data_IF_506472720226
#
_entry.id   IF_506472720226
#
_cell.length_a   1.000
_cell.length_b   1.000
_cell.length_c   1.000
_cell.angle_alpha   90.00
_cell.angle_beta   90.00
_cell.angle_gamma   90.00
#
_symmetry.space_group_name_H-M   'P 1'
#
loop_
_entity.id
_entity.type
_entity.pdbx_description
1 polymer ?
#
# COMPACT_ATOMS: atom_id res chain seq x y z
N UNK A 1 20.49 -55.30 -58.55
CA UNK A 1 19.46 -54.87 -58.57
C UNK A 1 19.53 -54.15 -56.96
N UNK A 2 19.68 -52.62 -56.81
CA UNK A 2 19.87 -51.75 -55.54
C UNK A 2 18.67 -51.54 -55.44
N UNK A 3 18.38 -51.59 -54.36
CA UNK A 3 16.95 -50.89 -53.75
C UNK A 3 17.85 -49.52 -52.56
N UNK A 4 17.72 -48.56 -52.24
CA UNK A 4 18.22 -47.58 -51.54
C UNK A 4 16.88 -47.12 -50.84
N UNK A 5 16.83 -47.54 -49.18
CA UNK A 5 16.30 -47.26 -48.29
C UNK A 5 16.11 -45.76 -47.97
N UNK A 6 15.27 -44.33 -48.26
CA UNK A 6 15.16 -43.52 -47.67
C UNK A 6 14.32 -43.53 -46.82
N UNK A 7 15.35 -43.36 -45.17
CA UNK A 7 14.35 -43.00 -44.11
C UNK A 7 14.38 -41.51 -43.95
N UNK A 8 13.26 -40.91 -43.74
CA UNK A 8 12.52 -39.83 -43.59
C UNK A 8 12.62 -39.32 -42.17
N UNK A 9 13.13 -38.45 -41.56
CA UNK A 9 13.26 -37.83 -40.16
C UNK A 9 11.96 -37.10 -40.07
N UNK A 10 11.18 -37.54 -39.30
CA UNK A 10 10.14 -36.29 -39.04
C UNK A 10 10.96 -35.67 -37.84
N UNK A 11 10.70 -34.09 -38.09
CA UNK A 11 11.44 -33.58 -36.97
C UNK A 11 10.06 -32.63 -36.63
N UNK A 12 9.69 -33.47 -34.71
CA UNK A 12 7.96 -33.13 -34.52
C UNK A 12 8.83 -31.51 -34.08
N UNK A 13 8.40 -30.68 -34.84
CA UNK A 13 7.90 -29.05 -34.03
C UNK A 13 6.81 -28.80 -32.66
N UNK A 14 7.30 -28.77 -31.43
CA UNK A 14 6.76 -28.81 -30.52
C UNK A 14 6.50 -27.45 -29.89
N UNK A 15 5.85 -26.32 -30.71
CA UNK A 15 4.89 -25.33 -30.36
C UNK A 15 4.69 -25.13 -29.02
N UNK A 16 5.69 -24.96 -27.66
CA UNK A 16 4.83 -24.55 -26.74
C UNK A 16 4.50 -23.29 -26.45
N UNK A 17 2.72 -23.85 -26.71
CA UNK A 17 1.84 -22.29 -26.49
C UNK A 17 2.40 -22.31 -25.15
N UNK A 18 2.26 -21.18 -25.12
CA UNK A 18 3.03 -20.63 -23.23
C UNK A 18 1.17 -20.28 -23.09
N UNK A 19 0.67 -20.70 -22.20
CA UNK A 19 -0.60 -20.38 -21.53
C UNK A 19 -0.77 -18.85 -21.38
N UNK A 20 -1.62 -17.90 -21.68
CA UNK A 20 -1.44 -16.78 -20.83
C UNK A 20 -1.43 -16.94 -19.39
N UNK A 21 -0.81 -16.57 -18.80
CA UNK A 21 -1.31 -16.57 -17.06
C UNK A 21 -2.85 -15.95 -17.09
N UNK A 22 -3.57 -16.61 -16.44
CA UNK A 22 -5.01 -16.17 -16.05
C UNK A 22 -4.19 -14.50 -14.84
N UNK A 23 -4.35 -13.61 -15.00
CA UNK A 23 -4.62 -12.40 -14.42
C UNK A 23 -5.88 -12.63 -13.69
N UNK A 24 -5.69 -13.05 -12.42
CA UNK A 24 -6.56 -13.00 -11.56
C UNK A 24 -7.61 -11.09 -11.42
N UNK A 25 -8.59 -11.43 -12.05
CA UNK A 25 -9.10 -10.18 -12.03
C UNK A 25 -8.81 -9.32 -11.01
N UNK A 26 -7.87 -8.50 -10.79
CA UNK A 26 -7.75 -7.31 -9.33
C UNK A 26 -9.62 -7.08 -8.89
N UNK A 27 -9.81 -6.69 -7.86
CA UNK A 27 -10.47 -6.20 -7.38
C UNK A 27 -10.89 -4.97 -8.05
N UNK A 28 -11.87 -4.22 -7.77
CA UNK A 28 -12.64 -2.69 -8.08
C UNK A 28 -11.75 -1.79 -8.00
N UNK A 29 -10.62 -1.04 -9.06
CA UNK A 29 -10.41 0.05 -8.14
C UNK A 29 -10.33 1.35 -9.23
N UNK A 30 -9.70 2.30 -8.76
CA UNK A 30 -9.97 3.83 -9.72
C UNK A 30 -8.17 4.29 -9.94
N UNK A 31 -8.28 3.95 -11.21
CA UNK A 31 -6.52 4.41 -11.69
C UNK A 31 -6.98 6.05 -12.28
N UNK A 32 -6.29 7.04 -11.69
CA UNK A 32 -5.92 8.33 -11.88
C UNK A 32 -4.78 8.22 -12.89
N UNK A 33 -4.75 7.97 -14.19
CA UNK A 33 -3.65 7.95 -15.05
C UNK A 33 -2.69 9.47 -15.04
N UNK A 34 -1.20 8.93 -15.20
CA UNK A 34 -0.31 9.98 -14.77
C UNK A 34 0.86 9.91 -15.97
N UNK A 35 1.71 10.91 -16.46
CA UNK A 35 2.50 10.40 -17.84
C UNK A 35 3.75 10.68 -17.19
N UNK A 36 3.85 10.91 -15.54
CA UNK A 36 5.23 10.34 -14.98
C UNK A 36 5.99 9.31 -14.36
N UNK A 37 6.54 9.44 -13.75
CA UNK A 37 7.36 8.07 -13.60
C UNK A 37 7.13 7.36 -12.79
N UNK A 38 6.46 8.08 -11.59
CA UNK A 38 5.79 7.24 -10.49
C UNK A 38 5.01 6.93 -10.17
N UNK A 39 4.37 5.40 -9.14
CA UNK A 39 3.00 5.15 -8.93
C UNK A 39 2.99 5.60 -7.44
N UNK A 40 1.46 6.19 -7.04
CA UNK A 40 1.08 5.82 -5.79
C UNK A 40 -0.01 4.92 -5.75
N UNK A 41 0.23 3.49 -4.96
CA UNK A 41 -0.70 2.71 -4.39
C UNK A 41 -1.27 3.58 -2.97
N UNK A 42 -2.89 3.81 -3.35
CA UNK A 42 -3.31 4.32 -2.01
C UNK A 42 -4.69 3.08 -1.86
N UNK A 43 -4.05 2.78 -0.11
CA UNK A 43 -5.34 1.88 0.01
C UNK A 43 -6.22 2.98 1.30
N UNK A 44 -7.33 2.81 1.17
CA UNK A 44 -7.97 3.65 1.51
C UNK A 44 -8.09 3.18 3.37
N UNK A 45 -9.17 3.44 4.51
CA UNK A 45 -8.95 2.92 5.60
C UNK A 45 -10.43 2.24 5.53
N UNK A 46 -10.63 1.86 6.56
CA UNK A 46 -11.77 0.79 7.15
C UNK A 46 -13.41 1.58 6.71
N UNK A 47 -13.12 2.63 6.72
CA UNK A 47 -14.12 4.07 6.35
C UNK A 47 -14.51 3.73 4.77
N UNK A 48 -13.61 3.32 3.94
CA UNK A 48 -13.75 3.30 2.78
C UNK A 48 -12.89 4.74 2.34
N UNK A 49 -13.66 4.72 0.98
CA UNK A 49 -12.54 5.90 -0.28
C UNK A 49 -13.49 6.88 0.37
N UNK A 50 -12.88 8.47 0.16
CA UNK A 50 -13.37 9.58 0.85
C UNK A 50 -13.45 10.28 -0.40
N UNK A 51 -14.36 11.47 -0.64
CA UNK A 51 -14.34 12.27 -1.55
C UNK A 51 -12.91 13.37 -1.82
N UNK A 52 -12.44 14.05 -0.37
CA UNK A 52 -11.22 15.01 -0.11
C UNK A 52 -9.94 13.29 -0.65
N UNK A 53 -10.02 12.07 -0.80
CA UNK A 53 -8.86 11.18 -0.95
C UNK A 53 -9.09 11.26 -2.59
N UNK A 54 -10.14 11.46 -3.41
CA UNK A 54 -10.25 11.22 -4.44
C UNK A 54 -9.72 12.76 -5.10
N UNK A 55 -9.92 13.73 -4.63
CA UNK A 55 -9.80 14.89 -4.91
C UNK A 55 -8.18 15.29 -4.97
N UNK A 56 -7.73 14.56 -3.69
CA UNK A 56 -5.91 14.19 -3.89
C UNK A 56 -5.51 13.63 -4.65
N UNK A 57 -6.05 12.37 -5.45
CA UNK A 57 -5.45 11.62 -6.22
C UNK A 57 -5.43 11.72 -7.40
N UNK A 58 -6.90 12.92 -7.61
CA UNK A 58 -6.38 13.48 -8.85
C UNK A 58 -5.38 14.93 -9.29
N UNK A 59 -5.31 15.61 -8.05
CA UNK A 59 -4.19 16.50 -7.71
C UNK A 59 -2.68 15.95 -8.02
N UNK A 60 -2.68 14.71 -7.51
CA UNK A 60 -1.70 13.81 -7.79
C UNK A 60 -0.93 13.76 -8.87
N UNK A 61 -2.40 13.15 -9.73
CA UNK A 61 -2.33 12.76 -11.20
C UNK A 61 -1.75 13.98 -12.04
N UNK A 62 -2.43 14.90 -11.94
CA UNK A 62 -1.76 16.41 -12.57
C UNK A 62 -0.67 16.78 -12.46
N UNK A 63 0.04 16.21 -11.50
CA UNK A 63 1.43 16.48 -11.29
C UNK A 63 2.24 15.26 -11.29
N UNK A 64 1.69 14.25 -11.89
CA UNK A 64 3.24 13.60 -12.66
C UNK A 64 2.86 12.04 -12.30
N UNK A 65 2.06 12.17 -10.66
CA UNK A 65 1.85 10.75 -9.69
C UNK A 65 1.12 10.23 -10.62
N UNK A 66 1.05 8.54 -11.07
CA UNK A 66 -0.11 8.06 -11.46
C UNK A 66 -0.57 7.35 -10.19
N UNK A 67 -2.02 7.41 -9.70
CA UNK A 67 -2.67 6.73 -8.60
C UNK A 67 -3.57 5.95 -8.84
N UNK A 68 -3.34 4.34 -8.16
CA UNK A 68 -4.14 3.86 -8.01
C UNK A 68 -4.54 3.66 -6.29
N UNK A 69 -6.18 4.13 -6.61
CA UNK A 69 -7.39 3.81 -5.51
C UNK A 69 -7.86 2.77 -5.18
N UNK A 70 -7.53 1.95 -4.13
CA UNK A 70 -7.94 0.54 -3.21
C UNK A 70 -8.86 0.95 -2.73
N UNK A 71 -10.23 0.31 -2.11
CA UNK A 71 -11.36 0.35 -1.42
C UNK A 71 -11.29 -1.05 -1.25
N UNK A 72 -10.49 -1.41 -0.16
CA UNK A 72 -10.80 -2.69 0.24
C UNK A 72 -12.30 -3.01 1.05
N UNK A 73 -12.54 -2.15 1.68
CA UNK A 73 -13.95 -2.19 2.46
C UNK A 73 -15.18 -2.50 1.57
N UNK A 74 -15.28 -1.86 0.29
CA UNK A 74 -16.53 -1.83 -0.54
C UNK A 74 -15.97 -3.18 -1.18
N UNK A 75 -14.47 -3.23 -2.16
CA UNK A 75 -14.19 -4.47 -2.82
C UNK A 75 -14.92 -5.91 -2.15
N UNK A 76 -14.23 -5.94 -0.76
CA UNK A 76 -15.08 -7.35 -0.05
C UNK A 76 -16.09 -7.23 1.10
N UNK A 77 -16.78 -5.95 0.59
CA UNK A 77 -18.18 -6.13 1.14
C UNK A 77 -17.74 -5.77 2.92
N UNK A 78 -17.04 -5.50 3.30
CA UNK A 78 -16.51 -4.93 4.86
C UNK A 78 -17.34 -4.33 5.64
N UNK A 79 -17.48 -4.57 7.06
CA UNK A 79 -17.79 -3.42 7.54
C UNK A 79 -17.11 -2.52 8.23
N UNK A 80 -17.57 -1.69 8.37
CA UNK A 80 -16.84 -0.18 8.17
C UNK A 80 -16.38 -0.04 10.01
N UNK A 81 -15.85 -1.04 10.03
CA UNK A 81 -15.02 -1.30 11.08
C UNK A 81 -13.42 -1.51 11.49
N UNK A 82 -12.37 -0.83 12.22
CA UNK A 82 -11.12 -0.97 12.19
C UNK A 82 -10.22 -2.39 11.64
N UNK A 83 -10.88 -3.64 12.80
CA UNK A 83 -11.11 -5.00 12.41
C UNK A 83 -10.64 -5.59 11.20
N UNK A 84 -12.06 -4.70 10.60
CA UNK A 84 -12.55 -5.29 9.13
C UNK A 84 -11.53 -5.24 8.10
N UNK A 85 -10.30 -4.75 8.27
CA UNK A 85 -9.33 -4.52 7.19
C UNK A 85 -8.12 -6.07 7.57
N UNK A 86 -8.58 -6.70 8.57
CA UNK A 86 -7.92 -7.68 8.95
C UNK A 86 -8.40 -8.82 8.15
N UNK A 87 -9.24 -9.06 7.82
CA UNK A 87 -10.20 -10.14 6.79
C UNK A 87 -9.77 -9.91 5.00
N UNK A 88 -8.82 -9.16 4.94
CA UNK A 88 -8.38 -8.68 3.69
C UNK A 88 -7.57 -9.59 3.51
N UNK A 89 -7.76 -10.49 2.16
CA UNK A 89 -6.82 -11.51 1.84
C UNK A 89 -5.11 -11.17 1.40
N UNK A 90 -4.30 -11.68 2.03
CA UNK A 90 -3.12 -11.60 2.15
C UNK A 90 -2.69 -11.99 0.43
N UNK A 91 -2.89 -12.95 0.08
CA UNK A 91 -2.70 -13.55 -1.58
C UNK A 91 -3.02 -12.17 -2.35
N UNK A 92 -4.50 -11.31 -2.50
CA UNK A 92 -4.98 -10.43 -3.42
C UNK A 92 -4.17 -9.11 -3.37
N UNK A 93 -3.84 -8.93 -1.44
CA UNK A 93 -3.01 -7.42 -1.45
C UNK A 93 -1.84 -7.95 -2.39
N UNK A 94 -1.21 -8.84 -2.16
CA UNK A 94 0.31 -9.05 -2.66
C UNK A 94 0.12 -9.19 -4.02
N UNK A 95 -1.20 -9.63 -4.65
CA UNK A 95 -1.36 -9.30 -6.12
C UNK A 95 -0.93 -8.14 -6.97
N UNK A 96 -2.19 -7.08 -6.26
CA UNK A 96 -2.01 -5.61 -5.99
C UNK A 96 -0.66 -5.15 -6.03
N UNK A 97 0.31 -5.29 -5.29
CA UNK A 97 1.42 -5.08 -5.01
C UNK A 97 2.60 -5.27 -6.09
N UNK A 98 1.78 -6.69 -6.68
CA UNK A 98 2.83 -7.13 -7.49
C UNK A 98 2.38 -6.44 -9.20
N UNK A 99 1.15 -6.21 -9.26
CA UNK A 99 0.62 -5.44 -10.53
C UNK A 99 0.99 -4.42 -10.56
N UNK A 100 1.38 -3.30 -9.24
CA UNK A 100 1.85 -2.18 -8.97
C UNK A 100 3.16 -2.51 -9.83
N UNK A 101 4.10 -3.28 -9.03
CA UNK A 101 5.64 -3.12 -9.62
C UNK A 101 5.61 -3.68 -11.05
N UNK A 102 4.89 -4.31 -11.70
CA UNK A 102 4.86 -4.71 -12.93
C UNK A 102 4.32 -3.52 -13.77
N UNK A 103 4.34 -2.67 -13.01
CA UNK A 103 4.25 -1.25 -14.16
C UNK A 103 5.57 -0.39 -14.79
N UNK A 104 6.79 -1.24 -14.15
CA UNK A 104 7.99 -0.93 -14.48
C UNK A 104 8.53 0.75 -13.63
N UNK A 105 7.60 1.20 -12.73
CA UNK A 105 7.71 2.90 -12.17
C UNK A 105 8.46 2.26 -10.55
N UNK A 106 8.74 3.30 -10.03
CA UNK A 106 8.95 3.40 -8.55
C UNK A 106 7.33 3.76 -7.95
N UNK A 107 7.17 2.60 -6.54
CA UNK A 107 5.94 2.13 -6.36
C UNK A 107 6.09 2.62 -4.73
N UNK A 108 5.05 3.38 -4.59
CA UNK A 108 5.18 3.75 -3.17
C UNK A 108 3.84 3.20 -2.35
N UNK A 109 3.23 2.25 -1.60
CA UNK A 109 2.12 2.30 -0.89
C UNK A 109 1.46 3.10 -0.07
N UNK A 110 0.28 4.09 0.04
CA UNK A 110 -0.03 4.37 0.66
C UNK A 110 -1.14 3.89 1.49
N UNK A 111 -1.23 3.88 2.80
CA UNK A 111 -2.01 3.04 3.35
C UNK A 111 -2.21 4.22 4.42
N UNK A 112 -3.60 3.89 5.41
CA UNK A 112 -4.37 4.33 6.23
C UNK A 112 -5.04 3.87 7.13
N UNK A 113 -4.38 4.24 8.74
CA UNK A 113 -4.90 3.43 9.88
C UNK A 113 -4.86 1.89 9.91
N UNK A 114 -6.30 1.62 10.07
CA UNK A 114 -5.93 -0.01 9.52
C UNK A 114 -5.42 -0.80 8.40
N UNK A 115 -6.02 0.04 7.63
CA UNK A 115 -4.92 -1.04 6.40
C UNK A 115 -3.56 -0.94 6.16
N UNK A 116 -3.09 -0.34 6.48
CA UNK A 116 -1.73 -0.74 6.75
C UNK A 116 -1.42 -2.61 7.41
N UNK A 117 -2.62 -2.83 7.61
CA UNK A 117 -2.16 -4.60 8.25
C UNK A 117 -2.49 -5.25 7.00
N UNK A 118 -3.26 -5.39 6.34
CA UNK A 118 -3.17 -6.01 4.87
C UNK A 118 -1.73 -5.42 4.37
N UNK A 119 -1.70 -4.58 3.91
CA UNK A 119 -0.65 -4.00 3.11
C UNK A 119 1.16 -4.69 3.72
N UNK A 120 1.08 -4.22 5.03
CA UNK A 120 2.57 -5.33 5.89
C UNK A 120 2.61 -6.42 5.81
N UNK A 121 1.01 -7.33 5.86
CA UNK A 121 1.16 -8.94 5.75
C UNK A 121 1.73 -9.09 4.02
N UNK A 122 0.74 -8.49 3.06
CA UNK A 122 1.29 -8.45 1.59
C UNK A 122 3.02 -8.63 1.38
N UNK A 123 3.26 -7.26 1.97
CA UNK A 123 4.82 -6.91 1.48
C UNK A 123 5.51 -8.21 2.14
N UNK A 124 5.69 -8.36 3.34
CA UNK A 124 6.29 -9.51 4.15
C UNK A 124 6.30 -11.01 3.61
N UNK A 125 4.97 -11.33 2.82
CA UNK A 125 4.50 -12.40 1.22
C UNK A 125 5.21 -12.08 -0.12
N UNK A 126 5.81 -11.05 0.32
CA UNK A 126 6.64 -10.92 -1.33
C UNK A 126 7.79 -11.39 -0.97
N UNK A 127 8.73 -11.88 -2.15
CA UNK A 127 10.27 -12.17 -2.01
C UNK A 127 10.60 -11.07 -2.18
N UNK A 128 12.23 -11.58 -1.59
CA UNK A 128 12.76 -10.42 -1.13
C UNK A 128 13.35 -9.11 -1.79
N UNK A 129 13.48 -9.71 -3.11
CA UNK A 129 13.48 -8.53 -4.10
C UNK A 129 12.42 -8.04 -4.60
N UNK A 130 11.30 -8.82 -4.91
CA UNK A 130 10.00 -7.41 -4.91
C UNK A 130 9.51 -6.69 -3.78
N UNK A 131 9.90 -6.98 -2.39
CA UNK A 131 9.81 -6.10 -0.90
C UNK A 131 10.66 -5.07 -1.42
N UNK A 132 11.84 -5.28 -1.84
CA UNK A 132 13.12 -3.84 -1.89
C UNK A 132 12.54 -2.63 -3.04
N UNK A 133 11.73 -3.45 -3.81
CA UNK A 133 11.08 -2.43 -4.89
C UNK A 133 9.82 -1.34 -4.15
N UNK A 134 9.58 -1.86 -3.10
CA UNK A 134 8.56 -0.99 -2.42
C UNK A 134 8.93 -0.01 -1.47
N UNK A 135 8.01 0.85 -1.34
CA UNK A 135 8.13 1.85 -0.34
C UNK A 135 7.01 1.76 0.69
N UNK A 136 6.68 2.13 1.55
CA UNK A 136 5.21 2.09 1.88
C UNK A 136 4.80 3.32 3.30
N UNK A 137 4.53 4.09 2.72
CA UNK A 137 3.79 5.40 3.36
C UNK A 137 2.79 4.84 4.25
N UNK A 138 2.50 5.21 5.28
CA UNK A 138 1.44 5.22 6.69
C UNK A 138 0.98 6.29 7.53
N UNK A 139 0.10 6.59 7.18
CA UNK A 139 -0.72 7.68 7.95
C UNK A 139 -1.40 6.83 8.97
N UNK A 140 -0.85 7.38 10.47
CA UNK A 140 -1.41 7.12 12.03
C UNK A 140 -1.71 5.61 11.99
N UNK A 141 -0.89 4.77 11.11
CA UNK A 141 -1.08 3.62 11.02
C UNK A 141 -1.80 2.58 12.54
N UNK A 142 -2.58 1.83 12.42
CA UNK A 142 -3.13 1.29 13.67
C UNK A 142 -2.75 -0.26 13.79
N UNK A 143 -1.59 -0.85 14.24
CA UNK A 143 -0.79 -1.32 13.92
C UNK A 143 -0.36 -2.49 15.32
N UNK A 144 -1.42 -2.34 16.18
CA UNK A 144 -1.76 -2.46 17.42
C UNK A 144 -2.71 -3.49 18.01
N UNK A 145 -2.72 -4.15 19.40
CA UNK A 145 -4.10 -4.66 19.97
C UNK A 145 -3.74 -4.05 21.01
N UNK A 146 -4.64 -4.12 21.60
CA UNK A 146 -4.51 -3.83 23.69
C UNK A 146 -5.69 -4.83 24.02
N UNK A 147 -5.17 -5.71 25.11
CA UNK A 147 -5.84 -6.55 25.31
C UNK A 147 -7.14 -5.86 26.47
N UNK A 148 -6.78 -4.85 27.25
CA UNK A 148 -7.27 -4.70 28.35
C UNK A 148 -7.65 -2.50 27.71
N UNK A 149 -8.62 -2.31 28.51
CA UNK A 149 -8.45 -0.74 28.50
C UNK A 149 -7.41 -0.30 29.74
N UNK A 150 -6.85 0.90 29.00
CA UNK A 150 -5.26 1.45 29.24
C UNK A 150 -3.87 0.61 29.75
N UNK A 151 -4.24 -0.86 29.26
CA UNK A 151 -3.12 -1.56 28.61
C UNK A 151 -2.32 -0.83 28.25
N UNK A 152 -0.86 -1.14 27.68
CA UNK A 152 0.10 -0.88 26.77
C UNK A 152 -0.30 -1.59 25.75
N UNK A 153 -0.01 -0.93 24.41
CA UNK A 153 -0.29 -1.79 23.19
C UNK A 153 0.42 -3.29 23.08
N UNK A 154 -0.11 -4.43 22.38
CA UNK A 154 0.87 -5.37 21.60
C UNK A 154 1.21 -4.66 20.23
N UNK A 155 2.42 -4.46 19.73
CA UNK A 155 2.84 -4.46 18.42
C UNK A 155 2.33 -6.04 17.31
N UNK A 156 1.74 -5.71 16.13
CA UNK A 156 1.54 -6.83 15.31
C UNK A 156 2.70 -7.12 14.60
N UNK A 157 3.15 -8.68 14.79
CA UNK A 157 4.35 -9.21 14.22
C UNK A 157 3.84 -9.47 12.78
N UNK A 158 4.25 -8.79 11.61
CA UNK A 158 4.31 -9.41 10.11
C UNK A 158 5.42 -10.55 9.66
N UNK A 159 6.19 -10.98 10.69
CA UNK A 159 6.86 -11.64 10.13
C UNK A 159 8.16 -10.50 9.66
N UNK A 160 9.23 -11.28 8.71
CA UNK A 160 10.26 -10.35 8.08
C UNK A 160 9.85 -9.28 6.85
N UNK A 161 10.38 -8.51 7.79
CA UNK A 161 9.92 -7.02 6.83
C UNK A 161 11.42 -6.37 5.99
N UNK A 162 12.37 -7.25 6.16
CA UNK A 162 13.55 -6.97 5.43
C UNK A 162 13.61 -6.69 4.16
N UNK A 163 14.15 -5.23 4.15
CA UNK A 163 14.18 -4.41 2.63
C UNK A 163 13.44 -3.70 2.48
N UNK A 164 11.80 -3.61 3.33
CA UNK A 164 11.29 -2.90 3.36
C UNK A 164 11.51 -1.29 3.44
N UNK A 165 11.09 -0.57 3.20
CA UNK A 165 11.15 0.93 3.50
C UNK A 165 9.77 1.38 4.22
N UNK A 166 9.93 1.67 5.51
CA UNK A 166 8.49 2.24 5.61
C UNK A 166 8.65 3.71 6.03
N UNK A 167 7.49 4.60 6.10
CA UNK A 167 7.73 5.97 6.59
C UNK A 167 5.83 6.13 6.54
N UNK A 168 6.23 6.66 8.21
CA UNK A 168 5.39 6.77 9.31
C UNK A 168 4.73 8.43 9.25
N UNK A 169 3.84 8.79 8.75
CA UNK A 169 2.91 10.37 8.81
C UNK A 169 2.37 10.10 10.31
N UNK A 170 2.39 10.88 11.63
CA UNK A 170 1.85 10.64 12.49
C UNK A 170 1.20 11.85 13.06
N UNK A 171 0.26 12.42 13.38
CA UNK A 171 -0.56 13.78 13.36
C UNK A 171 -0.13 13.66 15.09
N UNK A 172 0.58 14.72 15.34
CA UNK A 172 0.88 15.17 16.70
C UNK A 172 -0.35 14.90 17.71
N UNK A 173 -1.80 15.48 17.01
CA UNK A 173 -2.66 15.08 18.62
C UNK A 173 -3.85 13.85 17.76
N UNK A 174 -2.78 12.83 17.96
CA UNK A 174 -3.51 11.31 18.04
C UNK A 174 -3.09 10.88 19.20
N UNK A 175 -3.98 9.97 19.54
CA UNK A 175 -3.87 9.18 20.93
C UNK A 175 -2.91 8.25 20.84
N UNK A 176 -2.79 7.94 19.64
CA UNK A 176 -1.58 6.93 19.51
C UNK A 176 -0.23 7.46 19.39
N UNK A 177 0.21 8.67 19.45
CA UNK A 177 1.28 9.79 19.10
C UNK A 177 2.26 9.26 20.51
N UNK A 178 2.08 9.14 21.32
CA UNK A 178 2.72 8.32 23.10
C UNK A 178 3.34 6.78 22.30
N UNK A 179 2.79 6.00 21.72
CA UNK A 179 2.89 4.80 21.19
C UNK A 179 4.25 4.55 20.11
N UNK A 180 3.98 6.17 19.45
CA UNK A 180 5.03 5.66 18.11
C UNK A 180 6.19 5.47 18.30
N UNK A 181 7.44 5.62 19.73
CA UNK A 181 8.62 5.10 19.62
C UNK A 181 8.40 3.36 19.78
N UNK A 182 7.11 3.07 20.32
CA UNK A 182 7.51 1.46 20.52
C UNK A 182 6.84 0.49 18.96
N UNK A 183 6.48 1.38 18.06
CA UNK A 183 5.34 0.89 17.19
C UNK A 183 7.24 0.66 15.90
N UNK A 184 7.67 2.39 15.83
CA UNK A 184 8.92 2.39 14.65
C UNK A 184 10.47 1.43 15.16
N UNK A 185 10.27 0.62 16.98
CA UNK A 185 10.70 -0.25 17.30
C UNK A 185 10.60 -1.36 17.02
N UNK A 186 9.12 -1.74 16.72
CA UNK A 186 8.88 -3.43 16.35
C UNK A 186 8.99 -3.41 15.28
N UNK A 187 8.55 -2.09 14.22
CA UNK A 187 8.75 -2.55 12.69
C UNK A 187 10.34 -2.92 11.84
N UNK A 188 11.14 -2.04 13.28
CA UNK A 188 12.44 -1.87 13.07
C UNK A 188 13.02 -3.46 13.29
N UNK A 189 12.61 -4.28 14.67
CA UNK A 189 12.84 -5.27 14.89
C UNK A 189 12.24 -6.42 14.04
N UNK A 190 11.51 -6.22 13.25
CA UNK A 190 10.89 -6.94 11.90
C UNK A 190 11.81 -6.63 10.53
N UNK A 191 12.54 -5.80 10.69
CA UNK A 191 14.12 -5.59 9.58
C UNK A 191 13.15 -4.45 8.49
N UNK A 192 12.63 -3.69 8.84
CA UNK A 192 12.28 -2.44 7.82
C UNK A 192 13.07 -1.83 8.05
N UNK A 193 13.58 -0.60 7.34
CA UNK A 193 13.82 0.80 7.66
C UNK A 193 12.86 1.80 7.82
N UNK A 194 12.97 2.05 8.70
CA UNK A 194 11.91 2.77 9.17
C UNK A 194 12.29 4.97 9.43
N UNK A 195 11.44 5.29 8.95
CA UNK A 195 11.19 6.96 9.12
C UNK A 195 10.37 6.81 9.96
N UNK A 196 9.85 8.57 10.23
CA UNK A 196 8.68 8.65 10.40
C UNK A 196 8.36 10.73 10.59
N UNK A 197 7.61 11.12 10.06
CA UNK A 197 7.27 12.56 10.37
C UNK A 197 6.26 12.96 11.10
N UNK A 198 6.21 13.61 11.86
CA UNK A 198 5.21 14.56 13.31
C UNK A 198 4.25 15.37 11.87
N UNK A 199 3.15 15.10 11.83
CA UNK A 199 1.89 16.53 11.14
C UNK A 199 1.61 17.32 12.41
N UNK A 200 2.43 18.71 12.59
CA UNK A 200 1.90 19.35 13.26
C UNK A 200 0.27 19.99 13.94
N UNK A 201 0.01 19.98 14.33
CA UNK A 201 -1.81 20.75 14.68
C UNK A 201 -2.83 20.05 13.95
N UNK A 202 -2.44 18.47 13.58
CA UNK A 202 -3.19 17.63 12.97
C UNK A 202 -3.50 16.11 13.83
N UNK A 203 -5.23 16.06 13.67
CA UNK A 203 -5.87 14.90 14.56
C UNK A 203 -5.97 13.79 13.18
N UNK A 204 -6.12 12.29 13.50
CA UNK A 204 -6.35 11.67 12.79
C UNK A 204 -7.47 11.60 11.91
N UNK A 205 -7.63 10.95 10.64
CA UNK A 205 -8.44 11.72 9.82
C UNK A 205 -8.91 12.68 9.47
N UNK A 206 -7.69 13.87 9.87
CA UNK A 206 -8.47 15.21 9.37
C UNK A 206 -9.11 15.31 8.48
N UNK A 207 -8.82 15.06 7.08
CA UNK A 207 -9.87 15.16 6.31
C UNK A 207 -11.04 14.63 5.94
N UNK A 208 -11.67 13.69 7.21
CA UNK A 208 -13.13 13.01 6.94
C UNK A 208 -13.31 13.03 8.50
N UNK A 209 -13.02 13.95 9.13
CA UNK A 209 -13.59 14.83 10.39
C UNK A 209 -15.19 15.20 10.22
N UNK A 210 -15.88 14.90 11.35
CA UNK A 210 -17.03 15.52 11.19
C UNK A 210 -17.06 17.15 11.47
N UNK A 211 -16.37 17.01 12.60
CA UNK A 211 -16.02 18.87 13.35
C UNK A 211 -14.86 18.89 13.07
N UNK A 212 -13.79 19.22 12.21
CA UNK A 212 -12.81 19.56 11.75
C UNK A 212 -12.41 20.79 12.00
N UNK A 213 -11.21 20.92 12.50
CA UNK A 213 -10.47 22.75 12.92
C UNK A 213 -10.59 23.52 11.34
N UNK A 214 -10.52 24.76 10.84
CA UNK A 214 -10.29 25.67 9.93
C UNK A 214 -8.63 24.66 9.69
N UNK A 215 -7.93 24.59 10.31
CA UNK A 215 -6.44 24.44 9.84
C UNK A 215 -6.75 22.76 9.32
N UNK A 216 -7.81 21.62 9.98
CA UNK A 216 -7.69 20.70 9.44
C UNK A 216 -8.39 20.71 8.19
N UNK A 217 -10.02 21.37 8.26
CA UNK A 217 -9.86 22.06 6.68
C UNK A 217 -8.66 22.30 5.30
N UNK A 218 -8.06 23.05 6.13
CA UNK A 218 -7.15 23.78 5.08
C UNK A 218 -6.08 22.37 4.74
N UNK A 219 -5.60 21.77 5.33
CA UNK A 219 -4.32 20.67 5.31
C UNK A 219 -5.29 19.47 4.32
N UNK A 220 -6.97 19.17 4.88
CA UNK A 220 -7.62 18.68 3.67
C UNK A 220 -7.56 18.71 2.43
N UNK A 221 -7.58 19.88 2.33
CA UNK A 221 -7.96 20.34 0.83
C UNK A 221 -6.19 20.07 0.40
N UNK A 222 -5.40 20.53 1.01
CA UNK A 222 -3.84 20.30 0.60
C UNK A 222 -3.18 18.70 0.31
N UNK A 223 -3.93 18.05 0.74
CA UNK A 223 -3.09 16.82 1.47
C UNK A 223 -2.32 15.99 0.06
N UNK A 224 -2.83 16.67 -0.96
CA UNK A 224 -2.18 16.41 -1.99
C UNK A 224 -0.61 16.84 -1.83
N UNK A 225 -0.44 18.04 -1.72
CA UNK A 225 0.74 18.76 -1.18
C UNK A 225 1.89 18.01 -0.20
N UNK A 226 1.15 17.82 0.63
CA UNK A 226 1.55 16.75 1.71
C UNK A 226 1.99 15.14 1.11
N UNK A 227 1.40 14.76 0.60
CA UNK A 227 1.84 13.37 -0.07
C UNK A 227 2.93 13.56 -1.15
N UNK A 228 2.64 14.81 -1.91
CA UNK A 228 4.13 15.04 -2.81
C UNK A 228 5.35 14.88 -2.44
N UNK A 229 5.09 15.93 -1.36
CA UNK A 229 6.21 16.84 -0.40
C UNK A 229 7.30 14.94 -0.03
N UNK A 230 6.47 14.17 0.84
CA UNK A 230 6.87 12.85 1.23
C UNK A 230 7.32 12.01 0.88
N UNK A 231 6.74 12.03 -0.59
CA UNK A 231 7.42 11.01 -1.84
C UNK A 231 8.01 11.35 -2.69
N UNK A 232 8.64 13.03 -2.64
CA UNK A 232 10.24 13.75 -3.27
C UNK A 232 10.93 13.40 -2.31
N UNK A 233 10.89 13.14 -1.00
CA UNK A 233 11.81 13.24 0.46
C UNK A 233 12.08 12.16 0.52
N UNK A 234 10.89 10.58 0.69
CA UNK A 234 11.09 9.42 1.00
C UNK A 234 10.67 8.71 -0.06
N UNK A 235 9.81 8.86 -1.00
CA UNK A 235 9.28 7.91 -1.89
C UNK A 235 10.47 7.30 -2.42
N UNK A 236 10.00 5.55 -3.17
CA UNK A 236 10.76 4.91 -3.70
C UNK A 236 11.36 5.83 -5.21
N UNK A 237 12.44 5.45 -5.45
CA UNK A 237 13.22 6.41 -6.41
C UNK A 237 13.60 5.48 -7.48
#
# INVERSE_FOLDING_TARGET
MNTKHFAGLWVALVLALGAPAAHADLPEHRVFAASGERLLLWVSSERGRTEPELHAAEQLAARGVETWSLDPVNAYFLPQLPRSMDAVPTPDMAEWLRAALARGKPVTVYAVARAAVPVLRAAAALAPAERARLCVMLAYPNLYTVAEPLAEPAYLDFGSLAGLRVHVLQPRRSAATPWLPGLLASLAAQGAVVRHAILENLREGWWMRETPTAFEVAEGRRMHELLLRELNEWGCK
#
